data_IF_401182292938
#
_entry.id   IF_401182292938
#
_cell.length_a   1.000
_cell.length_b   1.000
_cell.length_c   1.000
_cell.angle_alpha   90.00
_cell.angle_beta   90.00
_cell.angle_gamma   90.00
#
_symmetry.space_group_name_H-M   'P 1'
#
loop_
_entity.id
_entity.type
_entity.pdbx_description
1 polymer ?
#
# COMPACT_ATOMS: atom_id res chain seq x y z
N UNK A 1 5.10 -11.32 10.13
CA UNK A 1 3.87 -10.35 9.91
C UNK A 1 3.15 -10.77 8.66
N UNK A 2 3.44 -11.84 8.31
CA UNK A 2 2.46 -11.99 7.36
C UNK A 2 1.03 -12.38 7.26
N UNK A 3 1.03 -13.19 8.81
CA UNK A 3 -0.23 -13.28 9.28
C UNK A 3 -0.89 -12.14 9.37
N UNK A 4 -0.69 -11.09 10.25
CA UNK A 4 -0.95 -10.15 9.71
C UNK A 4 -1.52 -9.05 8.77
N UNK A 5 -0.91 -8.96 7.49
CA UNK A 5 -1.24 -8.77 6.55
C UNK A 5 -2.24 -9.22 5.94
N UNK A 6 -2.32 -10.94 6.06
CA UNK A 6 -3.60 -11.56 6.13
C UNK A 6 -4.76 -11.06 6.77
N UNK A 7 -4.73 -10.80 7.61
CA UNK A 7 -6.02 -10.38 8.30
C UNK A 7 -5.95 -9.15 8.14
N UNK A 8 -5.35 -7.69 8.02
CA UNK A 8 -5.67 -6.69 7.84
C UNK A 8 -6.23 -5.98 6.68
N UNK A 9 -5.92 -6.79 5.65
CA UNK A 9 -6.61 -6.66 3.81
C UNK A 9 -8.22 -6.90 3.90
N UNK A 10 -8.84 -8.23 4.91
CA UNK A 10 -9.83 -8.44 4.70
C UNK A 10 -10.73 -7.61 5.91
N UNK A 11 -9.84 -7.16 7.13
CA UNK A 11 -10.37 -5.99 8.12
C UNK A 11 -10.66 -4.79 7.65
N UNK A 12 -9.43 -4.06 6.51
CA UNK A 12 -9.66 -3.15 6.24
C UNK A 12 -11.25 -2.43 4.87
N UNK A 13 -11.11 -3.95 4.18
CA UNK A 13 -12.15 -3.94 3.39
C UNK A 13 -13.59 -3.57 4.03
N UNK A 14 -13.77 -4.80 4.61
CA UNK A 14 -15.00 -4.95 5.34
C UNK A 14 -15.17 -3.50 6.49
N UNK A 15 -13.86 -2.89 6.28
CA UNK A 15 -14.51 -1.51 7.79
C UNK A 15 -15.16 -0.76 6.52
N UNK A 16 -14.65 -0.37 5.22
CA UNK A 16 -15.30 0.59 3.99
C UNK A 16 -16.54 0.38 3.83
N UNK A 17 -17.44 -1.04 4.15
CA UNK A 17 -18.71 -1.23 4.19
C UNK A 17 -19.35 -0.24 5.40
N UNK A 18 -18.90 0.34 6.37
CA UNK A 18 -19.96 0.44 7.77
C UNK A 18 -19.13 1.31 8.04
N UNK A 19 -17.89 2.09 8.22
CA UNK A 19 -16.70 3.29 8.42
C UNK A 19 -17.18 4.24 8.20
N UNK A 20 -17.72 5.33 9.24
CA UNK A 20 -18.40 6.87 8.91
C UNK A 20 -17.25 8.01 8.16
N UNK A 21 -17.99 8.44 7.47
CA UNK A 21 -17.36 9.58 6.62
C UNK A 21 -16.96 10.30 8.00
N UNK A 22 -15.67 11.33 7.64
CA UNK A 22 -15.33 11.85 8.86
C UNK A 22 -15.16 13.76 8.20
N UNK A 23 -16.16 14.62 8.27
CA UNK A 23 -16.19 15.80 7.88
C UNK A 23 -15.28 16.91 8.49
N UNK A 24 -14.03 17.57 7.88
CA UNK A 24 -13.30 18.24 8.64
C UNK A 24 -13.04 19.53 8.04
N UNK A 25 -13.88 19.83 6.83
CA UNK A 25 -14.16 21.43 6.84
C UNK A 25 -15.38 20.94 5.88
N UNK A 26 -16.08 22.38 5.28
CA UNK A 26 -17.65 22.33 4.74
C UNK A 26 -17.00 20.97 3.62
N UNK A 27 -17.69 20.40 3.82
CA UNK A 27 -18.00 19.73 1.95
C UNK A 27 -16.38 18.97 1.29
N UNK A 28 -15.83 18.83 2.59
CA UNK A 28 -14.70 18.19 2.55
C UNK A 28 -14.60 16.77 3.68
N UNK A 29 -15.18 15.81 3.22
CA UNK A 29 -15.50 14.74 3.97
C UNK A 29 -14.40 13.45 3.06
N UNK A 30 -14.00 12.66 4.04
CA UNK A 30 -13.40 11.80 3.97
C UNK A 30 -13.21 10.33 4.84
N UNK A 31 -13.36 9.33 4.96
CA UNK A 31 -13.05 8.26 5.64
C UNK A 31 -11.83 8.05 5.84
N UNK A 32 -12.02 7.62 7.30
CA UNK A 32 -10.43 7.80 7.73
C UNK A 32 -9.37 6.31 7.67
N UNK A 33 -10.61 5.12 7.03
CA UNK A 33 -10.04 3.65 6.55
C UNK A 33 -9.02 4.43 5.71
N UNK A 34 -9.47 5.60 4.72
CA UNK A 34 -8.23 5.28 3.74
C UNK A 34 -6.73 5.58 4.21
N UNK A 35 -6.54 6.16 4.87
CA UNK A 35 -5.60 6.67 5.72
C UNK A 35 -4.83 5.38 6.37
N UNK A 36 -5.38 4.31 7.22
CA UNK A 36 -4.99 3.14 7.16
C UNK A 36 -4.52 2.02 6.47
N UNK A 37 -5.33 2.48 5.04
CA UNK A 37 -4.95 1.26 3.92
C UNK A 37 -3.93 1.62 3.54
N UNK A 38 -3.54 2.84 3.54
CA UNK A 38 -2.09 3.22 2.94
C UNK A 38 -0.82 2.53 4.02
N UNK A 39 -0.97 2.52 5.01
CA UNK A 39 -0.23 1.79 6.27
C UNK A 39 -0.37 -0.02 5.76
N UNK A 40 -0.84 -0.42 5.26
CA UNK A 40 -0.78 -1.82 4.53
C UNK A 40 -0.25 -2.11 3.80
N UNK A 41 0.69 -0.97 2.57
CA UNK A 41 2.19 -1.18 2.64
C UNK A 41 3.07 -1.70 2.91
N UNK A 42 3.28 -0.43 4.05
CA UNK A 42 4.36 -1.38 5.09
C UNK A 42 4.52 -2.50 5.75
N UNK A 43 3.29 -3.10 6.08
CA UNK A 43 3.00 -4.55 6.45
C UNK A 43 3.23 -5.37 5.24
N UNK A 44 3.07 -4.70 4.42
CA UNK A 44 3.21 -6.13 3.05
C UNK A 44 4.63 -5.86 2.78
N UNK A 45 5.22 -5.05 2.79
CA UNK A 45 6.56 -5.02 2.30
C UNK A 45 7.68 -5.99 3.74
N UNK A 46 7.12 -5.53 5.02
CA UNK A 46 7.32 -6.54 5.91
C UNK A 46 7.41 -8.17 5.60
N UNK A 47 5.83 -8.26 5.27
CA UNK A 47 5.61 -9.73 4.88
C UNK A 47 6.17 -10.20 3.58
N UNK A 48 6.41 -9.47 2.51
CA UNK A 48 7.16 -9.70 1.52
C UNK A 48 8.81 -9.96 1.45
N UNK A 49 9.36 -9.30 2.85
CA UNK A 49 10.57 -9.72 3.77
C UNK A 49 10.82 -11.04 4.35
N UNK A 50 9.60 -11.31 5.13
CA UNK A 50 9.43 -12.78 5.78
C UNK A 50 9.13 -13.86 4.67
N UNK A 51 8.29 -13.80 3.65
CA UNK A 51 7.85 -14.76 2.95
C UNK A 51 8.03 -14.80 1.49
N UNK A 52 9.36 -13.83 1.18
CA UNK A 52 9.67 -13.79 -0.81
C UNK A 52 8.25 -13.17 -0.94
N UNK A 53 8.41 -14.01 -2.48
CA UNK A 53 7.25 -14.56 -3.08
C UNK A 53 5.94 -14.81 -3.30
N UNK A 54 6.44 -15.57 -2.38
CA UNK A 54 5.13 -16.20 -1.71
C UNK A 54 4.08 -15.55 -1.13
N UNK A 55 4.10 -13.99 -1.06
CA UNK A 55 3.39 -12.78 -0.33
C UNK A 55 2.28 -13.03 -1.67
N UNK A 56 2.38 -13.24 -2.45
CA UNK A 56 1.63 -13.02 -3.80
C UNK A 56 0.23 -14.27 -3.23
N UNK A 57 0.54 -15.45 -2.69
CA UNK A 57 -0.75 -16.60 -2.50
C UNK A 57 -1.08 -15.39 -0.91
N UNK A 58 -0.43 -15.04 -0.05
CA UNK A 58 -0.56 -14.49 1.33
C UNK A 58 -2.01 -13.38 0.69
N UNK A 59 -1.62 -12.73 0.00
CA UNK A 59 -2.58 -11.95 -0.67
C UNK A 59 -3.92 -12.55 -1.22
N UNK A 60 -3.40 -13.25 -2.55
CA UNK A 60 -4.66 -14.56 -2.74
C UNK A 60 -5.84 -14.84 -1.66
N UNK A 61 -4.91 -15.21 -0.60
CA UNK A 61 -5.90 -15.66 0.48
C UNK A 61 -6.66 -14.63 1.23
N UNK A 62 -5.76 -13.59 1.55
CA UNK A 62 -6.43 -12.39 1.97
C UNK A 62 -7.81 -11.58 0.85
N UNK A 63 -7.65 -11.93 -0.27
CA UNK A 63 -8.45 -11.09 -1.43
C UNK A 63 -9.61 -12.40 -1.38
N UNK A 64 -9.15 -13.29 -0.84
CA UNK A 64 -10.64 -14.61 -1.32
C UNK A 64 -11.42 -14.35 0.19
N UNK A 65 -10.94 -14.16 1.02
CA UNK A 65 -11.04 -13.93 2.78
C UNK A 65 -12.34 -12.45 2.60
N UNK A 66 -11.59 -11.27 1.64
CA UNK A 66 -12.30 -10.49 1.63
C UNK A 66 -13.44 -10.53 0.67
N UNK A 67 -13.76 -11.51 -0.28
CA UNK A 67 -14.56 -11.36 -0.78
C UNK A 67 -15.59 -12.35 -0.27
N UNK A 68 -15.75 -12.57 0.91
CA UNK A 68 -16.34 -13.09 1.71
C UNK A 68 -17.12 -11.98 3.55
N UNK A 69 -15.74 -11.78 3.52
CA UNK A 69 -16.17 -10.29 4.73
C UNK A 69 -16.91 -8.90 4.28
N UNK A 70 -16.75 -8.66 2.80
CA UNK A 70 -17.04 -7.41 2.45
C UNK A 70 -17.74 -6.89 0.90
N UNK A 71 -17.91 -8.51 0.31
CA UNK A 71 -18.30 -8.53 -1.34
C UNK A 71 -17.14 -8.96 -1.58
N UNK A 72 -17.42 -9.95 -3.31
CA UNK A 72 -16.60 -9.60 -4.62
C UNK A 72 -15.96 -8.83 -5.03
N UNK A 73 -17.04 -7.55 -4.94
CA UNK A 73 -16.58 -5.92 -5.43
C UNK A 73 -15.27 -5.53 -4.76
N UNK A 74 -15.22 -5.37 -3.48
CA UNK A 74 -13.95 -4.80 -2.93
C UNK A 74 -12.55 -6.11 -2.83
N UNK A 75 -12.81 -7.04 -3.25
CA UNK A 75 -11.88 -7.94 -3.44
C UNK A 75 -11.30 -7.76 -4.93
N UNK A 76 -12.38 -7.96 -5.90
CA UNK A 76 -11.99 -7.35 -6.91
C UNK A 76 -11.10 -5.91 -7.32
N UNK A 77 -11.70 -5.21 -6.66
CA UNK A 77 -11.14 -3.34 -6.35
C UNK A 77 -9.77 -3.69 -5.59
N UNK A 78 -9.38 -4.33 -4.74
CA UNK A 78 -8.40 -4.43 -3.95
C UNK A 78 -6.57 -5.39 -4.74
N UNK A 79 -7.70 -6.74 -5.46
CA UNK A 79 -6.71 -7.42 -6.56
C UNK A 79 -6.34 -6.66 -7.82
N UNK A 80 -7.41 -5.43 -8.24
CA UNK A 80 -6.82 -4.89 -9.43
C UNK A 80 -5.61 -3.92 -9.09
N UNK A 81 -6.08 -3.14 -7.96
CA UNK A 81 -5.14 -1.95 -7.42
C UNK A 81 -4.06 -2.26 -7.34
N UNK A 82 -4.00 -3.76 -6.62
CA UNK A 82 -2.69 -4.32 -6.03
C UNK A 82 -2.02 -4.85 -6.94
N UNK A 83 -2.40 -5.90 -8.28
CA UNK A 83 -0.99 -5.94 -9.54
C UNK A 83 -0.97 -4.43 -10.44
N UNK A 84 -1.46 -3.24 -10.05
CA UNK A 84 -0.95 -2.69 -10.75
C UNK A 84 -0.38 -1.79 -9.95
N UNK A 85 0.10 -1.62 -9.16
CA UNK A 85 1.10 -0.98 -7.96
C UNK A 85 2.27 -2.42 -7.96
N UNK A 86 1.93 -3.36 -8.40
CA UNK A 86 3.23 -4.67 -8.54
C UNK A 86 3.46 -4.74 -10.00
N UNK A 87 2.57 -4.58 -10.83
CA UNK A 87 3.53 -3.86 -12.34
C UNK A 87 4.33 -2.67 -12.10
N UNK A 88 3.81 -1.68 -11.63
CA UNK A 88 4.46 -0.06 -11.13
C UNK A 88 5.82 -0.45 -10.29
N UNK A 89 6.14 -1.20 -9.58
CA UNK A 89 7.49 -1.70 -8.81
C UNK A 89 7.96 -2.74 -9.87
N UNK A 90 7.64 -3.38 -10.55
CA UNK A 90 8.53 -4.20 -11.27
C UNK A 90 9.06 -3.68 -12.71
N UNK A 91 7.87 -3.08 -13.33
CA UNK A 91 8.84 -1.62 -14.40
C UNK A 91 9.55 -1.10 -13.68
N UNK A 92 9.49 -0.54 -12.50
CA UNK A 92 10.72 0.21 -11.80
C UNK A 92 11.54 -0.19 -11.86
N UNK A 93 11.73 -1.81 -10.93
CA UNK A 93 12.90 -1.90 -11.05
C UNK A 93 13.56 -3.07 -11.98
N UNK A 94 12.57 -2.95 -13.04
CA UNK A 94 13.43 -3.68 -14.12
C UNK A 94 14.11 -2.72 -15.16
N UNK A 95 13.37 -1.32 -15.39
CA UNK A 95 14.28 -0.26 -16.22
C UNK A 95 15.14 0.17 -15.64
N UNK A 96 15.38 0.83 -14.19
CA UNK A 96 15.85 1.80 -13.34
C UNK A 96 17.00 1.28 -12.86
N UNK A 97 18.19 2.04 -12.77
CA UNK A 97 19.10 1.49 -12.22
C UNK A 97 19.82 2.59 -11.22
N UNK A 98 18.91 3.39 -10.62
CA UNK A 98 18.63 3.51 -8.96
C UNK A 98 18.92 3.08 -7.75
N UNK A 99 19.20 3.71 -6.84
CA UNK A 99 19.78 2.96 -5.65
C UNK A 99 18.31 2.30 -5.29
N UNK A 100 18.46 1.70 -4.40
CA UNK A 100 17.48 0.73 -3.86
C UNK A 100 16.55 1.63 -3.12
N UNK A 101 16.94 2.06 -2.29
CA UNK A 101 16.09 2.84 -1.32
C UNK A 101 15.06 4.40 -2.52
N UNK A 102 16.05 4.95 -3.19
CA UNK A 102 14.68 5.24 -4.56
C UNK A 102 14.49 4.61 -5.13
N UNK A 103 14.20 3.85 -5.67
CA UNK A 103 13.52 3.21 -6.43
C UNK A 103 11.93 2.62 -5.52
N UNK A 104 12.57 2.75 -4.06
CA UNK A 104 11.15 2.19 -3.43
C UNK A 104 10.09 3.00 -3.73
N UNK A 105 11.02 4.58 -3.16
CA UNK A 105 10.21 5.57 -2.62
C UNK A 105 9.71 6.17 -4.21
N UNK A 106 10.59 6.22 -5.14
CA UNK A 106 9.93 6.45 -6.15
C UNK A 106 8.61 5.36 -6.99
N UNK A 107 8.58 4.42 -7.05
CA UNK A 107 7.80 3.48 -7.09
C UNK A 107 6.75 3.74 -6.20
N UNK A 108 6.69 3.90 -4.56
CA UNK A 108 5.67 3.84 -4.24
C UNK A 108 4.88 5.71 -4.60
N UNK A 109 5.45 6.51 -4.84
CA UNK A 109 4.74 7.63 -5.37
C UNK A 109 3.90 7.63 -6.92
N UNK A 110 4.48 6.75 -7.59
CA UNK A 110 3.53 6.55 -8.70
C UNK A 110 2.36 5.55 -8.61
N UNK A 111 3.09 4.34 -7.80
CA UNK A 111 1.94 3.34 -7.49
C UNK A 111 0.63 3.77 -6.55
N UNK A 112 1.04 4.65 -5.48
CA UNK A 112 -0.03 5.27 -4.83
C UNK A 112 -1.05 5.98 -5.51
N UNK A 113 -1.45 7.11 -6.69
CA UNK A 113 -2.17 7.04 -6.61
C UNK A 113 -3.21 6.41 -7.78
N UNK A 114 -2.33 5.61 -8.38
CA UNK A 114 -2.71 4.77 -9.29
C UNK A 114 -4.10 3.40 -8.44
N UNK A 115 -2.89 2.79 -7.40
CA UNK A 115 -3.89 2.19 -6.57
C UNK A 115 -4.71 2.43 -6.19
N UNK A 116 -4.83 3.49 -5.28
CA UNK A 116 -5.89 4.00 -4.36
C UNK A 116 -6.87 4.92 -5.54
N UNK A 117 -6.52 4.96 -6.34
CA UNK A 117 -7.79 5.71 -7.43
C UNK A 117 -8.10 4.09 -8.24
N UNK A 118 -8.05 3.52 -8.11
CA UNK A 118 -8.50 1.80 -8.74
C UNK A 118 -9.13 1.28 -7.74
N UNK A 119 -8.89 1.23 -6.40
CA UNK A 119 -9.40 0.68 -5.28
C UNK A 119 -10.60 1.64 -4.94
N UNK A 120 -10.28 3.16 -4.97
CA UNK A 120 -11.57 3.80 -4.25
C UNK A 120 -13.17 4.11 -5.55
N UNK A 121 -12.61 3.51 -6.58
CA UNK A 121 -13.22 3.23 -7.84
C UNK A 121 -14.20 1.81 -7.82
N UNK A 122 -13.83 0.99 -7.25
CA UNK A 122 -14.27 -0.22 -6.99
C UNK A 122 -15.38 -0.18 -5.55
N UNK A 123 -14.45 0.68 -4.36
CA UNK A 123 -15.35 0.96 -3.22
C UNK A 123 -16.98 1.77 -3.40
N UNK A 124 -16.57 2.50 -4.86
CA UNK A 124 -17.69 3.59 -5.02
C UNK A 124 -18.70 2.60 -5.57
N UNK A 125 -18.63 1.75 -6.21
CA UNK A 125 -19.60 0.75 -6.47
C UNK A 125 -20.51 -0.05 -5.50
N UNK A 126 -19.52 0.30 -4.42
CA UNK A 126 -20.08 -0.20 -2.58
C UNK A 126 -21.11 0.68 -2.09
N UNK A 127 -20.19 1.18 -1.60
CA UNK A 127 -20.99 2.86 -1.17
C UNK A 127 -20.89 3.73 -1.74
N UNK A 128 -21.68 4.52 -2.01
CA UNK A 128 -21.43 6.59 -2.68
C UNK A 128 -20.06 6.94 -1.72
N UNK A 129 -19.63 7.96 -2.09
CA UNK A 129 -18.62 9.00 -1.77
C UNK A 129 -17.59 8.72 -1.29
N UNK A 130 -16.93 7.56 -2.24
CA UNK A 130 -15.88 6.64 -1.88
C UNK A 130 -14.47 7.53 -2.69
N UNK A 131 -15.32 7.39 -4.27
CA UNK A 131 -14.52 8.15 -5.09
C UNK A 131 -14.16 10.09 -5.14
N UNK A 132 -13.89 10.07 -3.97
CA UNK A 132 -14.03 11.72 -3.75
C UNK A 132 -12.46 12.24 -3.46
N UNK A 133 -12.20 13.43 -4.06
CA UNK A 133 -10.69 13.98 -3.42
C UNK A 133 -10.31 14.11 -2.58
N UNK A 134 -10.74 14.52 -1.31
CA UNK A 134 -10.70 14.18 -0.16
C UNK A 134 -10.09 12.46 0.53
N UNK A 135 -10.80 11.90 -0.05
CA UNK A 135 -10.24 10.05 0.23
C UNK A 135 -9.31 9.98 -0.77
N UNK A 136 -8.95 10.59 -1.79
CA UNK A 136 -8.14 10.00 -2.69
C UNK A 136 -6.54 10.87 -1.74
N UNK A 137 -6.65 11.83 -1.68
CA UNK A 137 -5.91 12.68 -1.14
C UNK A 137 -5.08 12.03 0.34
N UNK A 138 -6.50 11.74 1.40
CA UNK A 138 -5.50 10.76 2.28
C UNK A 138 -4.92 9.71 2.26
N UNK A 139 -5.56 9.01 1.38
CA UNK A 139 -5.13 7.77 0.54
C UNK A 139 -3.42 7.55 0.81
N UNK A 140 -3.26 8.71 -0.61
CA UNK A 140 -2.36 8.83 -1.07
C UNK A 140 -1.46 9.20 -0.01
N UNK A 141 -1.33 10.33 1.39
CA UNK A 141 -0.63 10.81 1.80
C UNK A 141 -0.24 9.31 3.38
N UNK A 142 -1.12 8.55 3.31
CA UNK A 142 -0.73 7.54 3.92
C UNK A 142 -0.01 6.73 3.52
N UNK A 143 0.13 6.35 2.69
CA UNK A 143 0.92 5.42 1.09
C UNK A 143 1.89 6.02 1.21
N UNK A 144 1.93 7.11 1.25
CA UNK A 144 3.31 7.65 1.22
C UNK A 144 4.15 8.10 2.76
N UNK A 145 3.35 8.13 3.76
CA UNK A 145 4.02 8.25 4.76
C UNK A 145 4.59 6.30 5.48
N UNK A 146 4.39 5.64 4.77
CA UNK A 146 4.23 4.67 4.85
C UNK A 146 5.93 3.73 3.94
N UNK A 147 5.74 4.63 2.52
CA UNK A 147 6.60 4.66 1.62
C UNK A 147 7.88 5.15 2.37
N UNK A 148 8.03 6.02 3.22
CA UNK A 148 9.19 6.93 3.53
C UNK A 148 9.52 6.23 4.63
N UNK A 149 8.78 5.92 5.97
CA UNK A 149 9.39 4.58 6.48
C UNK A 149 10.11 3.27 5.85
N UNK A 150 9.69 2.73 4.94
CA UNK A 150 10.10 1.89 4.76
C UNK A 150 11.56 2.62 3.75
N UNK A 151 11.66 3.60 3.13
CA UNK A 151 12.53 3.84 2.34
C UNK A 151 13.57 4.29 3.44
N UNK A 152 13.71 4.99 4.75
CA UNK A 152 14.23 4.90 5.80
C UNK A 152 14.70 3.80 6.31
N UNK A 153 14.28 2.94 6.84
CA UNK A 153 14.66 1.41 7.16
C UNK A 153 15.56 1.05 5.97
N UNK A 154 15.16 1.13 4.79
CA UNK A 154 16.22 0.47 3.52
C UNK A 154 17.73 1.13 3.26
N UNK A 155 17.24 2.52 3.66
CA UNK A 155 18.69 3.38 3.43
C UNK A 155 19.04 3.21 4.98
N UNK A 156 18.51 3.42 5.80
CA UNK A 156 19.74 3.05 7.27
C UNK A 156 20.76 1.93 7.13
N UNK A 157 19.89 0.67 6.97
CA UNK A 157 20.31 -0.66 6.84
C UNK A 157 21.03 -1.41 5.93
N UNK A 158 20.84 -0.82 4.76
CA UNK A 158 21.89 -1.11 3.35
C UNK A 158 22.48 -0.29 3.02
N UNK A 159 21.77 0.83 2.52
CA UNK A 159 22.95 2.23 2.12
C UNK A 159 24.52 2.58 3.19
N UNK A 160 23.61 2.92 4.22
CA UNK A 160 24.99 3.71 5.02
C UNK A 160 26.11 2.65 5.44
N UNK A 161 25.77 1.19 5.24
CA UNK A 161 26.83 0.47 5.37
C UNK A 161 27.86 0.50 4.42
N UNK A 162 26.83 0.72 3.31
CA UNK A 162 28.47 0.45 2.12
C UNK A 162 29.17 2.04 1.50
N UNK A 163 28.86 2.76 2.53
CA UNK A 163 29.58 4.33 2.30
C UNK A 163 30.34 4.00 3.58
N UNK A 164 30.90 3.37 4.23
CA UNK A 164 32.17 3.30 4.95
C UNK A 164 33.36 2.28 4.16
N UNK A 165 34.31 3.70 3.88
CA UNK A 165 35.48 2.70 3.60
C UNK A 165 35.96 2.37 4.79
N UNK A 166 36.68 1.15 4.40
CA UNK A 166 37.93 0.52 5.00
C UNK A 166 38.97 1.26 4.84
N UNK A 167 39.09 2.03 5.73
CA UNK A 167 39.66 3.24 6.65
C UNK A 167 40.59 2.29 7.86
N UNK A 168 41.63 1.55 7.62
CA UNK A 168 42.96 1.94 8.57
C UNK A 168 43.25 0.09 8.53
N UNK A 169 43.70 -0.82 7.51
CA UNK A 169 45.45 -1.36 7.96
C UNK A 169 45.96 -0.60 8.30
N UNK A 170 46.61 -0.70 9.60
CA UNK A 170 47.93 -0.32 9.77
C UNK A 170 48.09 -1.43 11.48
#
# INVERSE_FOLDING_TARGET
MTIVYVALIPFINWSFTWAPMWEVLPGWAFNPVTIVTGLVLVVRDFAQREVGHYVLIAMAIALVLTAFAAGPELALASGGAFAIAEMVDWAMFTFTKYRLSTRVLLSSAIAAPLDTTIFLYGAEMIRPDQLTGPNITMSIIGKMVGAVVIWWIVRSRFERNQTTPASRSN
#
